data_IF_719429065967
#
_entry.id   IF_719429065967
#
_cell.length_a   1.000
_cell.length_b   1.000
_cell.length_c   1.000
_cell.angle_alpha   90.00
_cell.angle_beta   90.00
_cell.angle_gamma   90.00
#
_symmetry.space_group_name_H-M   'P 1'
#
loop_
_entity.id
_entity.type
_entity.pdbx_description
1 polymer ?
#
# COMPACT_ATOMS: atom_id res chain seq x y z
N UNK A 1 14.77 12.54 74.38
CA UNK A 1 13.82 13.80 73.00
C UNK A 1 13.92 13.41 71.73
N UNK A 2 12.85 12.67 71.36
CA UNK A 2 12.86 11.84 70.25
C UNK A 2 12.43 13.21 68.83
N UNK A 3 13.36 13.53 68.10
CA UNK A 3 12.72 14.22 66.75
C UNK A 3 12.65 13.32 65.37
N UNK A 4 11.93 13.08 64.94
CA UNK A 4 11.26 12.09 63.91
C UNK A 4 11.09 13.27 62.64
N UNK A 5 11.72 13.24 61.80
CA UNK A 5 11.70 14.37 60.43
C UNK A 5 10.81 12.75 59.67
N UNK A 6 9.66 13.23 59.77
CA UNK A 6 8.82 12.82 58.30
C UNK A 6 9.43 13.48 56.80
N UNK A 7 10.13 12.28 55.96
CA UNK A 7 10.43 12.66 54.87
C UNK A 7 8.88 12.22 54.05
N UNK A 8 8.22 13.45 53.48
CA UNK A 8 7.38 13.67 52.79
C UNK A 8 7.68 13.12 51.12
N UNK A 9 7.49 11.64 50.67
CA UNK A 9 8.01 10.95 49.10
C UNK A 9 6.78 11.40 48.62
N UNK A 10 6.86 12.41 47.95
CA UNK A 10 6.11 13.00 46.80
C UNK A 10 5.58 11.88 45.61
N UNK A 11 4.29 11.00 45.84
CA UNK A 11 5.02 10.10 44.23
C UNK A 11 4.33 10.76 43.34
N UNK A 12 5.42 10.85 42.20
CA UNK A 12 5.33 11.16 40.48
C UNK A 12 4.45 9.72 41.01
N UNK A 13 3.00 10.40 40.01
CA UNK A 13 1.94 9.48 39.73
C UNK A 13 2.12 9.10 37.96
N UNK A 14 2.79 7.86 37.63
CA UNK A 14 3.67 6.94 36.83
C UNK A 14 1.97 7.36 36.00
N UNK A 15 2.25 8.16 35.13
CA UNK A 15 1.20 8.30 33.81
C UNK A 15 1.55 7.10 32.75
N UNK A 16 0.55 6.17 33.33
CA UNK A 16 -0.08 4.95 32.77
C UNK A 16 -0.20 4.93 30.79
N UNK A 17 1.85 4.97 30.29
CA UNK A 17 1.55 4.58 28.90
C UNK A 17 0.66 3.31 28.94
N UNK A 18 -0.42 3.90 27.97
CA UNK A 18 -1.18 2.89 27.58
C UNK A 18 -0.59 2.57 26.29
N UNK A 19 -0.37 0.74 26.23
CA UNK A 19 0.04 -0.02 25.15
C UNK A 19 -0.63 0.36 24.01
N UNK A 20 -0.14 0.66 23.44
CA UNK A 20 -0.59 0.48 21.68
C UNK A 20 -1.03 -0.06 21.28
N UNK A 21 -2.02 -0.49 20.68
CA UNK A 21 -2.97 -1.86 19.75
C UNK A 21 -2.49 -1.34 18.70
N UNK A 22 -1.68 -1.77 18.53
CA UNK A 22 -1.17 -1.61 16.58
C UNK A 22 -1.76 -2.37 15.93
N UNK A 23 -2.29 -3.18 16.47
CA UNK A 23 -3.26 -4.60 15.40
C UNK A 23 -4.60 -3.79 15.21
N UNK A 24 -5.25 -3.16 16.09
CA UNK A 24 -6.71 -2.21 16.09
C UNK A 24 -6.13 -1.20 14.55
N UNK A 25 -4.73 -0.24 15.14
CA UNK A 25 -4.27 0.77 13.46
C UNK A 25 -4.26 0.21 12.38
N UNK A 26 -3.41 -1.24 12.63
CA UNK A 26 -3.24 -1.75 11.01
C UNK A 26 -4.75 -2.27 10.48
N UNK A 27 -6.03 -2.48 11.79
CA UNK A 27 -6.98 -3.01 10.77
C UNK A 27 -7.64 -1.55 10.53
N UNK A 28 -7.75 -0.46 11.29
CA UNK A 28 -8.20 0.83 10.56
C UNK A 28 -7.77 1.06 9.02
N UNK A 29 -6.32 1.05 9.13
CA UNK A 29 -5.52 1.21 7.86
C UNK A 29 -6.49 0.25 7.07
N UNK A 30 -6.54 -0.72 7.22
CA UNK A 30 -7.14 -1.43 6.04
C UNK A 30 -8.98 -1.26 5.89
N UNK A 31 -9.18 0.23 5.60
CA UNK A 31 -10.15 0.54 4.76
C UNK A 31 -10.31 0.30 3.74
N UNK A 32 -11.78 -0.07 2.65
CA UNK A 32 -12.07 -0.36 1.88
C UNK A 32 -12.34 0.88 0.89
N UNK A 33 -12.32 2.01 1.46
CA UNK A 33 -12.35 3.74 0.91
C UNK A 33 -10.40 3.78 1.21
N UNK A 34 -9.68 3.35 0.88
CA UNK A 34 -8.06 3.25 0.77
C UNK A 34 -7.97 2.52 -0.69
N UNK A 35 -8.79 2.18 -0.91
CA UNK A 35 -8.83 1.52 -2.76
C UNK A 35 -8.97 2.56 -3.38
N UNK A 36 -9.51 4.17 -2.99
CA UNK A 36 -9.45 5.02 -3.59
C UNK A 36 -7.81 5.36 -3.86
N UNK A 37 -6.87 5.61 -3.42
CA UNK A 37 -4.95 5.66 -3.74
C UNK A 37 -4.74 4.64 -4.11
N UNK A 38 -5.66 3.81 -4.46
CA UNK A 38 -4.87 2.22 -5.18
C UNK A 38 -4.08 2.52 -6.90
N UNK A 39 -4.76 3.46 -7.45
CA UNK A 39 -4.19 4.23 -8.56
C UNK A 39 -2.91 4.70 -8.50
N UNK A 40 -3.04 5.66 -7.66
CA UNK A 40 -2.12 6.53 -7.47
C UNK A 40 -0.57 5.75 -6.68
N UNK A 41 -1.03 4.52 -5.50
CA UNK A 41 0.40 3.67 -5.25
C UNK A 41 0.47 2.55 -6.31
N UNK A 42 -0.40 2.18 -7.31
CA UNK A 42 0.14 1.36 -8.06
C UNK A 42 1.36 2.36 -9.48
N UNK A 43 1.10 3.81 -9.58
CA UNK A 43 1.99 4.65 -10.33
C UNK A 43 3.18 5.33 -9.63
N UNK A 44 3.07 5.00 -7.75
CA UNK A 44 4.46 5.02 -7.37
C UNK A 44 5.68 3.86 -7.94
N UNK A 45 4.53 2.51 -7.20
CA UNK A 45 5.56 1.04 -7.34
C UNK A 45 5.86 1.81 -8.99
N UNK A 46 4.95 1.37 -9.89
CA UNK A 46 5.68 0.82 -11.33
C UNK A 46 6.20 2.24 -12.22
N UNK A 47 6.66 3.77 -11.32
CA UNK A 47 7.53 4.65 -11.93
C UNK A 47 8.87 4.33 -11.53
N UNK A 48 9.09 3.40 -11.09
CA UNK A 48 10.40 2.66 -10.97
C UNK A 48 10.70 1.58 -11.97
N UNK A 49 11.66 2.16 -13.35
CA UNK A 49 12.03 1.39 -14.54
C UNK A 49 11.52 -0.11 -14.42
N UNK A 50 12.30 -0.50 -13.44
CA UNK A 50 12.88 -1.90 -13.27
C UNK A 50 11.20 -2.81 -13.09
N UNK A 51 10.40 -2.12 -12.14
CA UNK A 51 8.92 -2.37 -11.66
C UNK A 51 8.22 -2.42 -12.52
N UNK A 52 8.30 -0.98 -13.08
CA UNK A 52 7.05 -0.76 -13.96
C UNK A 52 7.05 -1.54 -15.22
N UNK A 53 8.39 -2.25 -16.24
CA UNK A 53 8.81 -3.45 -17.44
C UNK A 53 8.06 -4.53 -16.55
N UNK A 54 8.79 -5.23 -15.49
CA UNK A 54 8.24 -5.81 -15.06
C UNK A 54 7.26 -6.58 -14.83
N UNK A 55 6.48 -5.17 -14.39
CA UNK A 55 4.84 -5.40 -15.12
C UNK A 55 4.35 -6.01 -16.11
N UNK A 56 4.63 -4.68 -16.96
CA UNK A 56 4.56 -4.46 -18.20
C UNK A 56 4.91 -5.79 -19.26
N UNK A 57 6.20 -6.30 -19.53
CA UNK A 57 6.92 -7.18 -19.87
C UNK A 57 6.31 -8.84 -19.48
N UNK A 58 5.31 -9.01 -18.14
CA UNK A 58 5.15 -9.98 -17.65
C UNK A 58 4.21 -10.74 -18.02
N UNK A 59 5.08 -11.99 -18.83
CA UNK A 59 4.67 -13.34 -19.33
C UNK A 59 3.30 -14.02 -18.49
N UNK A 60 3.29 -13.58 -17.27
CA UNK A 60 2.06 -14.17 -16.58
C UNK A 60 0.70 -13.62 -16.28
N UNK A 61 0.25 -14.34 -17.54
CA UNK A 61 -1.30 -13.44 -17.65
C UNK A 61 -2.23 -13.53 -16.81
N UNK A 62 -2.03 -14.27 -16.14
CA UNK A 62 -3.49 -13.68 -14.53
C UNK A 62 -2.63 -12.51 -13.80
N UNK A 63 -1.60 -12.06 -14.05
CA UNK A 63 -0.83 -11.28 -13.76
C UNK A 63 -1.40 -10.01 -14.09
N UNK A 64 -1.86 -10.23 -15.74
CA UNK A 64 -2.45 -8.88 -16.34
C UNK A 64 -3.47 -7.67 -15.91
N UNK A 65 -3.65 -6.57 -15.46
CA UNK A 65 -4.57 -5.59 -15.29
C UNK A 65 -5.43 -6.23 -16.57
N UNK A 66 -4.77 -5.91 -17.40
CA UNK A 66 -6.02 -5.32 -19.01
C UNK A 66 -6.49 -6.59 -19.75
N UNK A 67 -5.92 -7.89 -19.16
CA UNK A 67 -6.64 -8.87 -19.39
C UNK A 67 -7.34 -9.80 -18.23
N UNK A 68 -7.30 -9.67 -16.87
CA UNK A 68 -7.48 -10.16 -16.10
C UNK A 68 -7.81 -9.84 -15.20
N UNK A 69 -8.83 -8.30 -14.85
CA UNK A 69 -8.82 -7.20 -14.02
C UNK A 69 -9.65 -7.65 -12.86
N UNK A 70 -10.48 -8.69 -12.38
CA UNK A 70 -10.76 -9.36 -11.44
C UNK A 70 -9.64 -10.33 -10.63
N UNK A 71 -9.27 -11.05 -11.55
CA UNK A 71 -7.76 -12.14 -10.98
C UNK A 71 -7.20 -11.43 -10.43
N UNK A 72 -6.27 -10.13 -11.03
CA UNK A 72 -5.48 -9.73 -10.81
C UNK A 72 -5.68 -8.39 -9.57
N UNK A 73 -6.86 -8.11 -9.60
CA UNK A 73 -7.55 -7.19 -8.33
C UNK A 73 -7.24 -8.50 -6.80
N UNK A 74 -7.78 -9.19 -7.40
CA UNK A 74 -8.30 -10.33 -5.91
C UNK A 74 -7.02 -10.88 -5.30
N UNK A 75 -5.93 -11.36 -6.61
CA UNK A 75 -4.74 -11.78 -5.81
C UNK A 75 -3.80 -10.21 -4.92
N UNK A 76 -4.18 -8.72 -5.46
CA UNK A 76 -3.38 -8.19 -5.31
C UNK A 76 -4.09 -7.64 -3.32
N UNK A 77 -5.23 -7.85 -3.81
CA UNK A 77 -6.46 -7.54 -2.25
C UNK A 77 -5.88 -8.17 -1.04
N UNK A 78 -5.35 -9.93 -1.49
CA UNK A 78 -5.29 -10.81 -1.00
C UNK A 78 -3.98 -10.40 -0.42
N UNK A 79 -2.89 -10.10 -0.79
CA UNK A 79 -1.78 -10.12 -0.75
C UNK A 79 -1.74 -8.87 0.23
N UNK A 80 -2.52 -7.70 0.05
CA UNK A 80 -2.25 -6.54 1.02
C UNK A 80 -2.96 -7.14 2.96
N UNK A 81 -4.00 -7.66 2.40
CA UNK A 81 -4.88 -8.88 3.31
C UNK A 81 -3.84 -9.52 4.42
N UNK A 82 -2.97 -10.45 3.39
CA UNK A 82 -2.38 -11.68 4.28
C UNK A 82 -1.02 -10.51 4.88
N UNK A 83 -0.13 -9.77 3.83
CA UNK A 83 0.89 -8.67 4.65
C UNK A 83 0.79 -8.28 6.30
N UNK A 84 -1.11 -7.79 6.17
CA UNK A 84 -1.54 -6.72 7.17
C UNK A 84 -1.97 -8.05 8.30
N UNK A 85 -2.90 -8.86 7.85
CA UNK A 85 -3.74 -9.35 9.05
C UNK A 85 -3.71 -10.72 8.81
N UNK A 86 -2.76 -11.62 8.30
CA UNK A 86 -3.24 -13.20 8.35
C UNK A 86 -1.91 -13.54 9.14
N UNK A 87 -1.86 -14.67 9.65
CA UNK A 87 -0.40 -15.23 10.73
C UNK A 87 0.48 -15.56 10.18
N UNK A 88 1.19 -16.04 10.59
CA UNK A 88 2.14 -15.98 10.10
C UNK A 88 2.70 -17.38 9.09
N UNK A 89 2.25 -18.15 9.83
CA UNK A 89 1.58 -19.76 8.46
C UNK A 89 0.99 -19.46 7.68
N UNK A 90 -0.23 -18.31 7.25
CA UNK A 90 -0.96 -18.15 6.77
C UNK A 90 -0.16 -17.29 5.24
N UNK A 91 0.66 -16.58 5.89
CA UNK A 91 2.20 -15.46 4.73
C UNK A 91 3.00 -16.40 4.19
N UNK A 92 3.21 -17.58 5.06
CA UNK A 92 4.42 -18.51 4.05
C UNK A 92 3.56 -19.47 3.54
N UNK A 93 2.50 -19.89 3.36
CA UNK A 93 1.47 -20.36 2.50
C UNK A 93 1.31 -19.46 1.27
N UNK A 94 0.69 -18.27 1.38
CA UNK A 94 0.67 -17.32 0.16
C UNK A 94 1.94 -16.68 -0.38
N UNK A 95 3.32 -16.77 0.60
CA UNK A 95 4.42 -16.45 -0.40
C UNK A 95 4.72 -17.48 -1.22
N UNK A 96 4.90 -18.97 -0.84
CA UNK A 96 4.82 -19.73 -2.03
C UNK A 96 4.41 -20.26 -2.95
N UNK A 97 2.95 -19.48 -2.89
CA UNK A 97 1.97 -19.32 -3.81
C UNK A 97 2.47 -17.81 -5.07
N UNK A 98 2.43 -17.11 -4.65
CA UNK A 98 3.40 -15.71 -4.91
C UNK A 98 4.65 -16.11 -5.98
N UNK A 99 5.51 -17.22 -5.01
CA UNK A 99 7.15 -16.81 -5.64
C UNK A 99 6.46 -18.23 -7.14
N UNK A 100 5.64 -18.95 -6.93
CA UNK A 100 5.26 -19.56 -8.47
C UNK A 100 4.87 -18.82 -9.38
N UNK A 101 4.57 -17.59 -9.06
CA UNK A 101 4.49 -16.65 -10.16
C UNK A 101 5.16 -15.93 -10.57
N UNK A 102 5.93 -15.14 -9.37
CA UNK A 102 7.25 -14.58 -9.45
C UNK A 102 8.19 -15.26 -10.04
N UNK A 103 8.62 -16.47 -9.98
CA UNK A 103 9.60 -17.17 -11.10
C UNK A 103 9.81 -16.49 -12.53
N UNK A 104 8.94 -16.33 -13.24
CA UNK A 104 8.59 -16.06 -14.54
C UNK A 104 8.27 -14.46 -14.89
N UNK A 105 8.93 -13.73 -13.76
CA UNK A 105 9.19 -12.11 -13.81
C UNK A 105 10.51 -12.32 -13.64
N UNK A 106 11.34 -11.68 -14.74
CA UNK A 106 12.65 -11.51 -14.83
C UNK A 106 12.39 -11.10 -16.33
N UNK A 107 13.08 -10.65 -16.86
CA UNK A 107 14.00 -9.16 -17.69
C UNK A 107 14.61 -11.01 -18.45
N UNK A 108 15.20 -10.17 -19.97
CA UNK A 108 15.26 -11.31 -20.94
C UNK A 108 16.23 -10.37 -21.87
N UNK A 109 16.86 -11.05 -22.53
CA UNK A 109 17.85 -10.43 -23.82
C UNK A 109 17.11 -9.08 -24.66
N UNK A 110 15.88 -9.37 -24.14
CA UNK A 110 14.67 -8.09 -25.48
C UNK A 110 14.38 -7.35 -24.31
N UNK A 111 14.70 -7.26 -23.21
CA UNK A 111 13.75 -6.33 -22.26
C UNK A 111 14.58 -5.13 -22.12
N UNK A 112 13.56 -4.01 -21.90
CA UNK A 112 14.02 -2.77 -21.85
C UNK A 112 15.41 -2.63 -20.89
N UNK A 113 14.69 -3.09 -19.80
CA UNK A 113 15.71 -3.08 -18.70
C UNK A 113 15.68 -4.33 -17.41
N UNK A 114 16.97 -4.25 -17.08
CA UNK A 114 17.17 -5.40 -16.57
C UNK A 114 16.50 -5.57 -14.90
N UNK A 115 15.38 -6.48 -14.96
CA UNK A 115 14.32 -6.90 -13.47
C UNK A 115 14.48 -8.11 -13.10
N UNK A 116 14.03 -8.49 -11.91
CA UNK A 116 13.92 -9.64 -11.21
C UNK A 116 13.09 -9.37 -10.28
N UNK A 117 11.72 -9.96 -10.01
CA UNK A 117 11.00 -9.66 -8.89
C UNK A 117 11.05 -10.75 -7.60
N UNK A 118 12.23 -11.54 -7.73
CA UNK A 118 13.06 -11.51 -6.33
C UNK A 118 13.98 -10.74 -5.88
N UNK A 119 14.31 -9.75 -6.87
CA UNK A 119 15.52 -8.92 -6.09
C UNK A 119 14.38 -7.97 -5.16
N UNK A 120 15.44 -8.21 -3.77
CA UNK A 120 14.72 -7.57 -2.54
C UNK A 120 14.97 -6.14 -2.90
N UNK A 121 15.79 -5.41 -3.58
CA UNK A 121 15.59 -3.67 -3.17
C UNK A 121 14.50 -3.42 -3.89
N UNK A 122 13.99 -3.80 -5.16
CA UNK A 122 12.56 -3.83 -5.82
C UNK A 122 11.53 -4.02 -4.77
N UNK A 123 11.51 -5.41 -4.08
CA UNK A 123 10.46 -5.47 -3.12
C UNK A 123 10.19 -4.24 -2.08
N UNK A 124 11.76 -3.79 -1.44
CA UNK A 124 11.73 -3.10 -0.66
C UNK A 124 11.27 -1.92 -1.36
N UNK A 125 11.10 -1.27 -2.22
CA UNK A 125 10.64 0.34 -3.13
C UNK A 125 9.17 -0.37 -2.88
N UNK A 126 8.29 -1.51 -3.21
CA UNK A 126 7.17 -1.64 -3.39
C UNK A 126 6.40 -1.18 -2.07
N UNK A 127 6.79 -1.98 -1.19
CA UNK A 127 6.50 -2.05 0.34
C UNK A 127 6.98 -0.26 1.17
N UNK A 128 7.82 0.40 0.50
CA UNK A 128 7.67 1.88 0.47
C UNK A 128 6.51 2.53 -0.01
N UNK A 129 6.23 1.95 -1.18
CA UNK A 129 5.02 2.53 -2.19
C UNK A 129 4.13 2.44 -1.11
N UNK A 130 4.01 1.22 -0.75
CA UNK A 130 2.38 0.61 0.08
C UNK A 130 2.28 1.08 1.35
N UNK A 131 3.47 1.32 2.14
CA UNK A 131 3.36 1.98 3.73
C UNK A 131 3.17 3.65 3.28
N UNK A 132 3.51 4.57 2.46
CA UNK A 132 3.26 5.90 1.95
C UNK A 132 1.69 5.99 1.79
N UNK A 133 1.52 5.18 0.78
CA UNK A 133 -0.36 5.31 0.55
C UNK A 133 -1.16 4.55 1.51
N UNK A 134 -0.64 3.72 2.66
CA UNK A 134 -1.43 3.55 3.68
C UNK A 134 -1.41 4.52 4.35
N UNK A 135 -0.30 5.01 5.17
CA UNK A 135 0.17 6.43 6.19
C UNK A 135 -1.20 7.44 5.33
N UNK A 136 -0.97 7.75 3.85
CA UNK A 136 -1.56 9.00 3.52
C UNK A 136 -2.85 8.89 3.57
N UNK A 137 -3.47 7.51 3.71
CA UNK A 137 -4.96 7.21 3.49
C UNK A 137 -5.46 7.13 5.25
N UNK A 138 -4.64 6.68 5.86
CA UNK A 138 -4.66 6.77 7.42
C UNK A 138 -5.09 8.55 7.79
N UNK A 139 -4.24 8.92 7.31
CA UNK A 139 -4.06 10.52 8.00
C UNK A 139 -5.27 10.97 7.29
N UNK A 140 -5.56 10.64 6.05
CA UNK A 140 -7.27 11.27 5.69
C UNK A 140 -8.50 10.71 6.42
N UNK A 141 -8.18 9.72 6.78
CA UNK A 141 -9.59 8.98 7.01
C UNK A 141 -9.67 9.45 8.70
N UNK A 142 -8.77 8.89 9.33
CA UNK A 142 -8.49 9.25 10.66
C UNK A 142 -7.86 10.37 11.41
N UNK A 143 -7.08 11.35 10.96
CA UNK A 143 -6.55 12.53 11.32
C UNK A 143 -4.63 11.74 11.23
N UNK A 144 -3.95 12.79 12.04
CA UNK A 144 -2.72 12.72 12.24
C UNK A 144 -2.76 11.34 13.57
N UNK A 145 -1.85 10.42 13.54
CA UNK A 145 -1.12 9.05 14.49
C UNK A 145 -0.30 10.17 15.59
N UNK A 146 -0.67 9.78 16.37
CA UNK A 146 0.99 10.10 17.98
C UNK A 146 1.53 9.93 17.70
N UNK A 147 3.17 10.22 17.83
CA UNK A 147 4.17 9.87 17.60
C UNK A 147 4.61 8.59 17.86
N UNK A 148 4.09 7.83 19.04
CA UNK A 148 4.47 6.44 19.34
C UNK A 148 4.24 5.25 18.59
N UNK A 149 2.39 5.90 18.24
CA UNK A 149 1.37 4.82 17.64
C UNK A 149 1.78 4.68 16.18
N UNK A 150 2.35 5.96 15.36
CA UNK A 150 3.37 6.37 14.18
C UNK A 150 4.34 5.47 13.81
N UNK A 151 4.89 5.23 14.75
CA UNK A 151 6.68 4.78 14.93
C UNK A 151 6.64 3.52 15.38
N UNK A 152 5.50 2.55 15.80
CA UNK A 152 4.80 1.57 15.67
C UNK A 152 4.06 1.15 14.56
N UNK A 153 3.20 1.67 13.69
CA UNK A 153 2.44 1.35 12.33
C UNK A 153 3.65 1.20 11.52
N UNK A 154 4.77 2.49 11.42
CA UNK A 154 5.80 2.41 10.35
C UNK A 154 6.82 1.00 10.52
N UNK A 155 7.41 0.56 12.03
CA UNK A 155 7.53 -0.56 12.21
C UNK A 155 6.85 -2.12 11.50
N UNK A 156 5.54 -2.00 11.81
CA UNK A 156 4.27 -3.07 11.57
C UNK A 156 4.93 -2.73 9.65
N UNK A 157 5.04 -1.85 9.25
CA UNK A 157 4.28 -1.91 8.03
C UNK A 157 5.99 -2.88 7.27
N UNK A 158 6.71 -3.09 7.72
CA UNK A 158 7.82 -3.52 7.27
C UNK A 158 7.03 -4.97 6.58
N UNK A 159 5.92 -5.72 6.88
CA UNK A 159 5.20 -6.68 6.51
C UNK A 159 4.93 -6.84 5.45
N UNK A 160 4.74 -5.41 4.58
CA UNK A 160 4.69 -5.67 3.30
C UNK A 160 5.88 -6.21 2.05
N UNK A 161 7.11 -5.94 2.79
CA UNK A 161 8.26 -6.48 1.65
C UNK A 161 8.32 -8.02 2.47
N UNK A 162 8.49 -8.10 3.93
CA UNK A 162 9.40 -8.94 4.77
C UNK A 162 8.25 -10.63 4.39
N UNK A 163 6.84 -10.54 4.21
CA UNK A 163 6.01 -11.10 3.18
C UNK A 163 6.58 -12.06 2.38
N UNK A 164 7.41 -11.12 1.31
CA UNK A 164 7.98 -11.67 0.49
C UNK A 164 9.26 -11.59 0.55
N UNK A 165 10.44 -11.96 -0.11
CA UNK A 165 11.96 -11.71 0.36
C UNK A 165 12.33 -11.00 0.51
N UNK A 166 12.35 -9.67 0.99
CA UNK A 166 12.85 -8.56 1.85
C UNK A 166 13.33 -9.14 3.02
N UNK A 167 14.46 -8.84 3.49
CA UNK A 167 14.81 -8.87 4.64
C UNK A 167 14.26 -7.70 5.70
N UNK A 168 14.30 -8.39 6.92
CA UNK A 168 13.80 -7.09 7.91
C UNK A 168 14.89 -6.09 8.21
N UNK A 169 16.24 -6.24 8.06
CA UNK A 169 17.34 -5.67 8.27
C UNK A 169 17.30 -4.31 6.87
N UNK A 170 16.70 -4.38 6.14
CA UNK A 170 16.47 -3.77 4.71
C UNK A 170 15.67 -2.75 4.99
N UNK A 171 14.56 -2.55 6.17
CA UNK A 171 13.68 -1.82 6.29
C UNK A 171 14.34 -1.12 7.15
N UNK A 172 14.35 0.74 6.52
CA UNK A 172 15.00 1.53 7.00
C UNK A 172 15.20 1.37 8.95
N UNK A 173 15.40 1.94 9.63
CA UNK A 173 15.51 1.68 10.83
C UNK A 173 14.58 2.31 11.71
N UNK A 174 14.56 3.49 11.51
CA UNK A 174 13.08 4.41 11.79
C UNK A 174 12.74 4.99 10.52
N UNK A 175 12.19 6.44 10.77
CA UNK A 175 10.98 6.90 10.12
C UNK A 175 12.38 8.15 9.52
N UNK A 176 13.33 8.74 10.21
CA UNK A 176 13.66 9.47 9.63
C UNK A 176 14.84 9.06 8.36
N UNK A 177 15.12 7.64 8.87
CA UNK A 177 15.87 6.88 7.88
C UNK A 177 15.31 6.75 6.47
N UNK A 178 13.95 6.44 6.78
CA UNK A 178 12.62 6.17 5.93
C UNK A 178 12.34 7.17 4.73
N UNK A 179 12.77 8.52 5.53
CA UNK A 179 12.50 9.45 4.35
C UNK A 179 13.84 10.04 3.70
N UNK A 180 15.32 9.48 4.38
CA UNK A 180 15.86 9.18 3.75
C UNK A 180 16.24 8.51 2.14
N UNK A 181 15.72 7.28 2.69
CA UNK A 181 15.83 6.28 1.70
C UNK A 181 14.47 6.66 0.53
N UNK A 182 13.34 7.00 0.83
CA UNK A 182 12.54 7.44 -0.31
C UNK A 182 13.31 8.69 -0.73
N UNK A 183 13.61 9.65 -0.26
CA UNK A 183 13.89 10.64 -1.40
C UNK A 183 15.64 10.25 -1.96
N UNK A 184 16.29 9.48 -1.27
CA UNK A 184 17.26 8.43 -2.61
C UNK A 184 16.26 8.12 -3.67
N UNK A 185 15.86 7.24 -3.21
CA UNK A 185 14.88 6.61 -4.03
C UNK A 185 14.02 7.21 -5.49
N UNK A 186 13.53 8.77 -5.01
CA UNK A 186 12.74 9.57 -5.98
C UNK A 186 13.56 9.51 -7.14
N UNK A 187 14.97 9.73 -7.20
CA UNK A 187 16.16 10.08 -8.28
C UNK A 187 15.72 8.81 -8.89
N UNK A 188 15.80 7.91 -8.56
CA UNK A 188 15.79 6.27 -9.77
C UNK A 188 14.49 6.57 -10.16
N UNK A 189 13.41 6.97 -9.83
CA UNK A 189 12.13 7.51 -10.66
C UNK A 189 12.21 8.10 -12.27
N UNK A 190 11.92 7.08 -12.98
CA UNK A 190 11.51 7.49 -14.57
C UNK A 190 10.53 6.93 -15.29
N UNK A 191 9.99 7.96 -15.69
CA UNK A 191 8.89 7.17 -16.37
C UNK A 191 8.61 7.40 -17.84
N UNK A 192 8.94 6.56 -19.19
CA UNK A 192 9.04 6.74 -20.36
C UNK A 192 7.94 6.59 -20.66
N UNK A 193 7.39 6.92 -22.32
CA UNK A 193 5.62 7.00 -22.70
C UNK A 193 4.98 5.66 -23.15
N UNK A 194 5.77 4.64 -22.95
CA UNK A 194 5.55 3.03 -23.11
C UNK A 194 4.64 2.77 -21.50
N UNK A 195 5.89 3.02 -20.43
CA UNK A 195 5.23 3.07 -19.32
C UNK A 195 4.04 3.89 -18.56
N UNK A 196 4.17 5.23 -18.90
CA UNK A 196 3.35 6.22 -19.31
C UNK A 196 2.11 6.11 -19.71
N UNK A 197 1.79 5.56 -21.00
CA UNK A 197 0.93 4.43 -21.68
C UNK A 197 -0.18 3.53 -20.77
N UNK A 198 0.78 2.95 -20.15
CA UNK A 198 0.55 1.66 -19.47
C UNK A 198 -0.22 1.84 -17.93
N UNK A 199 0.46 3.24 -17.25
CA UNK A 199 -0.11 3.81 -15.97
C UNK A 199 -1.10 4.31 -16.44
N UNK A 200 -1.25 5.45 -17.62
CA UNK A 200 -2.59 6.44 -18.20
C UNK A 200 -3.67 5.71 -17.78
N UNK A 201 -3.31 4.30 -18.98
CA UNK A 201 -4.73 3.01 -19.04
C UNK A 201 -5.12 3.08 -17.14
N UNK A 202 -4.66 2.33 -16.24
CA UNK A 202 -4.57 2.63 -14.71
C UNK A 202 -5.13 3.60 -14.47
N UNK A 203 -4.99 4.90 -14.23
CA UNK A 203 -5.60 6.17 -13.54
C UNK A 203 -6.74 6.33 -14.06
N UNK A 204 -6.67 6.02 -15.73
CA UNK A 204 -7.99 6.35 -16.31
C UNK A 204 -9.28 5.08 -16.16
N UNK A 205 -8.95 3.99 -15.20
CA UNK A 205 -9.63 2.82 -15.34
C UNK A 205 -10.13 2.27 -16.49
N UNK A 206 -9.02 2.11 -17.81
CA UNK A 206 -9.61 1.64 -18.82
C UNK A 206 -10.24 0.17 -19.09
N UNK A 207 -9.97 -0.41 -18.14
CA UNK A 207 -9.82 -2.07 -17.97
C UNK A 207 -11.08 -2.26 -17.45
N UNK A 208 -12.06 -0.87 -17.04
CA UNK A 208 -13.56 -0.96 -16.78
C UNK A 208 -15.02 -0.71 -18.09
N UNK A 209 -15.48 -1.95 -17.81
CA UNK A 209 -16.70 -2.00 -19.17
C UNK A 209 -16.94 -0.70 -19.68
N UNK A 210 -16.85 -0.67 -20.90
CA UNK A 210 -16.83 0.68 -21.73
C UNK A 210 -18.37 1.38 -21.41
N UNK A 211 -19.05 0.74 -20.74
CA UNK A 211 -20.66 1.56 -20.37
C UNK A 211 -20.49 2.50 -19.35
N UNK A 212 -19.52 1.75 -18.25
CA UNK A 212 -18.94 2.35 -17.00
C UNK A 212 -18.10 3.69 -17.38
N UNK A 213 -16.89 3.37 -18.40
CA UNK A 213 -15.51 3.78 -18.51
C UNK A 213 -15.82 5.44 -18.44
N UNK A 214 -17.25 5.94 -19.57
CA UNK A 214 -17.36 7.61 -19.20
C UNK A 214 -17.45 8.48 -17.83
N UNK A 215 -17.72 7.42 -16.71
CA UNK A 215 -18.28 8.33 -15.24
C UNK A 215 -17.00 7.71 -14.34
N UNK A 216 -16.32 6.40 -14.57
CA UNK A 216 -15.82 5.70 -13.60
C UNK A 216 -14.36 6.38 -14.00
N UNK A 217 -13.68 6.33 -15.52
CA UNK A 217 -12.35 6.79 -15.95
C UNK A 217 -12.68 8.20 -15.54
N UNK A 218 -12.86 9.12 -15.89
CA UNK A 218 -12.53 11.06 -15.29
C UNK A 218 -12.65 10.84 -14.22
N UNK A 219 -13.32 10.24 -13.09
CA UNK A 219 -13.42 9.98 -11.52
C UNK A 219 -11.86 9.26 -11.07
N UNK A 220 -12.17 7.95 -11.46
CA UNK A 220 -11.05 7.35 -11.40
C UNK A 220 -9.21 8.18 -11.42
N UNK A 221 -9.25 9.30 -12.56
CA UNK A 221 -8.08 9.69 -12.87
C UNK A 221 -8.10 10.85 -11.96
N UNK A 222 -9.30 11.69 -11.38
CA UNK A 222 -9.61 12.85 -10.53
C UNK A 222 -9.00 12.40 -9.23
N UNK A 223 -9.43 11.19 -9.05
CA UNK A 223 -9.08 10.61 -7.56
C UNK A 223 -7.42 10.01 -7.42
N UNK A 224 -7.25 9.74 -8.51
CA UNK A 224 -5.17 9.36 -8.45
C UNK A 224 -4.95 9.97 -8.77
N UNK A 225 -5.05 11.29 -9.29
CA UNK A 225 -3.78 12.51 -9.48
C UNK A 225 -4.16 13.09 -8.24
N UNK A 226 -4.93 12.99 -7.35
CA UNK A 226 -5.56 13.65 -5.88
C UNK A 226 -4.16 12.81 -5.02
N UNK A 227 -4.37 11.90 -5.21
CA UNK A 227 -3.29 11.16 -4.28
C UNK A 227 -2.02 11.54 -4.67
N UNK A 228 -1.34 11.11 -6.20
CA UNK A 228 0.13 11.78 -6.61
C UNK A 228 0.75 12.57 -6.39
N UNK A 229 2.10 12.24 -5.39
CA UNK A 229 3.02 13.55 -5.16
C UNK A 229 3.08 14.46 -6.38
N UNK A 230 3.77 15.71 -5.99
CA UNK A 230 3.86 16.54 -7.44
C UNK A 230 5.19 15.92 -8.84
N UNK A 231 6.07 15.36 -7.79
CA UNK A 231 7.06 14.46 -8.83
C UNK A 231 6.26 13.48 -9.67
N UNK A 232 5.69 12.78 -9.45
CA UNK A 232 5.20 11.53 -10.00
C UNK A 232 3.69 12.19 -10.83
N UNK A 233 3.28 13.51 -10.44
CA UNK A 233 2.62 14.12 -11.57
C UNK A 233 3.23 14.37 -13.13
N UNK A 234 4.55 15.33 -12.67
CA UNK A 234 5.17 15.80 -13.72
C UNK A 234 5.95 14.89 -14.58
N UNK A 235 6.28 13.63 -13.89
CA UNK A 235 6.42 12.36 -14.97
C UNK A 235 5.84 11.79 -15.66
N UNK A 236 4.39 11.80 -14.78
CA UNK A 236 2.82 11.25 -15.48
C UNK A 236 2.60 12.25 -16.47
N UNK A 237 3.02 13.53 -16.92
CA UNK A 237 2.52 14.53 -17.57
C UNK A 237 0.71 15.01 -16.92
N UNK A 238 0.30 14.23 -15.57
CA UNK A 238 -1.40 15.02 -14.96
C UNK A 238 -0.97 16.89 -14.39
N UNK A 239 -1.28 17.47 -15.46
CA UNK A 239 -1.93 19.07 -14.68
C UNK A 239 -3.10 18.73 -13.51
N UNK A 240 -2.20 19.87 -12.66
CA UNK A 240 -3.53 19.87 -11.04
C UNK A 240 -3.23 20.94 -10.58
N UNK A 241 -4.37 21.53 -10.46
CA UNK A 241 -4.82 23.01 -10.15
C UNK A 241 -4.84 23.01 -9.00
N UNK A 242 -4.90 24.34 -8.18
CA UNK A 242 -5.46 24.19 -6.44
C UNK A 242 -6.92 24.45 -6.43
N UNK A 243 -7.91 24.44 -7.59
CA UNK A 243 -9.13 24.10 -7.47
C UNK A 243 -8.98 22.53 -7.53
N UNK A 244 -9.03 21.90 -8.10
CA UNK A 244 -9.11 20.31 -8.29
C UNK A 244 -8.55 19.91 -7.11
N UNK A 245 -7.26 20.59 -5.80
CA UNK A 245 -7.07 20.15 -5.02
C UNK A 245 -7.98 20.44 -3.80
N UNK A 246 -8.36 21.78 -4.21
CA UNK A 246 -9.72 22.10 -2.90
C UNK A 246 -11.01 21.36 -2.95
N UNK A 247 -11.18 20.73 -4.42
CA UNK A 247 -12.20 19.82 -4.67
C UNK A 247 -11.66 18.00 -4.09
N UNK A 248 -10.51 17.75 -4.44
CA UNK A 248 -9.96 16.96 -3.77
C UNK A 248 -10.23 16.44 -2.38
N UNK A 249 -9.37 17.61 -1.75
CA UNK A 249 -10.21 17.61 -0.08
C UNK A 249 -11.47 17.57 0.33
N UNK A 250 -12.05 18.23 -0.41
CA UNK A 250 -13.40 18.32 0.25
C UNK A 250 -14.09 17.26 -0.14
N UNK A 251 -13.82 16.04 -1.49
CA UNK A 251 -14.28 14.42 -1.79
C UNK A 251 -13.44 13.77 -0.34
N UNK A 252 -12.83 14.11 0.07
CA UNK A 252 -11.70 13.46 1.10
C UNK A 252 -12.43 13.07 2.34
N UNK A 253 -12.91 14.59 2.51
CA UNK A 253 -13.25 15.07 3.77
C UNK A 253 -14.93 14.05 3.67
N UNK A 254 -15.48 14.30 2.90
CA UNK A 254 -16.90 13.33 2.51
C UNK A 254 -16.50 12.03 3.12
N UNK A 255 -15.17 11.27 2.15
CA UNK A 255 -14.76 10.02 2.36
C UNK A 255 -14.62 9.33 3.80
N UNK A 256 -13.94 10.59 4.69
CA UNK A 256 -13.85 10.03 5.93
C UNK A 256 -15.32 10.37 6.63
N UNK A 257 -16.26 10.99 6.38
CA UNK A 257 -17.03 11.10 7.10
C UNK A 257 -17.99 9.80 7.18
N UNK A 258 -17.98 9.10 5.96
CA UNK A 258 -18.54 7.76 5.50
C UNK A 258 -18.13 6.56 6.68
N UNK A 259 -16.72 6.96 6.34
CA UNK A 259 -16.09 5.87 6.65
C UNK A 259 -16.42 6.11 8.15
N UNK A 260 -16.22 7.17 8.86
CA UNK A 260 -16.45 7.09 10.16
C UNK A 260 -18.28 6.67 10.71
N UNK A 261 -18.57 6.50 10.15
CA UNK A 261 -20.14 6.28 10.39
C UNK A 261 -20.10 4.55 9.63
N UNK A 262 -19.60 4.26 9.02
CA UNK A 262 -19.13 2.42 8.64
C UNK A 262 -18.87 1.74 9.78
N UNK A 263 -20.27 0.60 9.89
CA UNK A 263 -19.65 -0.32 10.59
C UNK A 263 -18.49 -1.13 10.27
N UNK A 264 -17.62 -1.46 10.82
CA UNK A 264 -16.45 -2.63 10.85
C UNK A 264 -15.93 -3.48 9.90
N UNK A 265 -17.36 -4.53 9.47
CA UNK A 265 -17.32 -5.21 8.71
C UNK A 265 -16.89 -4.17 7.32
N UNK A 266 -18.15 -3.56 7.35
CA UNK A 266 -18.19 -2.89 5.49
C UNK A 266 -17.41 -1.99 5.40
N UNK A 267 -16.29 -1.44 6.37
CA UNK A 267 -15.46 -0.25 6.36
C UNK A 267 -14.52 -1.15 6.06
N UNK A 268 -13.65 -2.56 6.70
CA UNK A 268 -13.13 -3.89 6.42
C UNK A 268 -12.89 -4.63 4.82
N UNK A 269 -14.33 -4.27 4.64
CA UNK A 269 -14.94 -4.74 2.81
C UNK A 269 -13.96 -4.03 1.60
N UNK A 270 -13.01 -4.78 0.68
CA UNK A 270 -12.99 -6.14 0.44
C UNK A 270 -11.78 -6.75 1.62
N UNK A 271 -11.09 -6.23 2.12
CA UNK A 271 -9.81 -7.21 2.82
C UNK A 271 -10.21 -8.22 3.52
N UNK A 272 -11.22 -8.02 4.04
CA UNK A 272 -12.20 -9.20 5.10
C UNK A 272 -12.16 -10.44 4.36
N UNK A 273 -12.69 -9.74 3.10
CA UNK A 273 -13.37 -11.02 2.59
C UNK A 273 -12.23 -11.74 1.40
N UNK A 274 -11.62 -10.95 1.27
CA UNK A 274 -10.14 -11.63 0.55
C UNK A 274 -9.57 -12.51 1.68
N UNK A 275 -9.22 -12.40 2.81
CA UNK A 275 -8.86 -13.11 4.10
C UNK A 275 -9.39 -13.61 4.35
N UNK A 276 -10.91 -14.00 3.91
CA UNK A 276 -11.83 -15.25 4.01
C UNK A 276 -11.83 -16.16 3.33
N UNK A 277 -11.76 -15.40 2.26
CA UNK A 277 -11.43 -16.54 0.65
C UNK A 277 -10.32 -17.49 0.79
N UNK A 278 -9.46 -16.24 1.23
CA UNK A 278 -7.89 -17.16 1.22
C UNK A 278 -8.35 -18.41 2.54
N UNK A 279 -8.89 -18.47 3.58
CA UNK A 279 -8.87 -19.44 4.53
C UNK A 279 -9.60 -20.50 3.77
N UNK A 280 -10.73 -20.14 2.77
CA UNK A 280 -11.59 -20.90 2.42
C UNK A 280 -10.48 -21.74 1.55
N UNK A 281 -10.15 -21.48 0.74
CA UNK A 281 -9.01 -21.95 -0.27
C UNK A 281 -8.12 -22.92 0.25
N UNK A 282 -7.39 -22.40 1.40
CA UNK A 282 -6.43 -23.27 1.85
C UNK A 282 -6.93 -24.79 2.41
N UNK A 283 -8.07 -24.17 3.19
CA UNK A 283 -8.83 -25.66 3.87
C UNK A 283 -9.16 -26.72 2.74
N UNK A 284 -9.49 -25.94 1.21
CA UNK A 284 -10.09 -27.05 0.28
C UNK A 284 -8.51 -27.68 -0.65
N UNK A 285 -8.15 -27.22 -0.47
CA UNK A 285 -6.65 -27.10 -1.02
C UNK A 285 -6.98 -26.58 -2.54
N UNK A 286 -7.62 -25.61 -2.64
CA UNK A 286 -7.76 -24.56 -4.14
C UNK A 286 -6.61 -24.09 -4.29
N UNK A 287 -6.04 -23.38 -5.42
CA UNK A 287 -4.48 -22.50 -5.35
C UNK A 287 -5.11 -21.10 -4.91
N UNK A 288 -3.76 -20.12 -4.50
CA UNK A 288 -3.74 -19.10 -3.59
C UNK A 288 -4.06 -18.06 -5.03
N UNK A 289 -3.32 -18.07 -5.84
CA UNK A 289 -3.29 -17.03 -6.63
C UNK A 289 -3.15 -17.70 -8.32
#
# INVERSE_FOLDING_TARGET
>A
MDGREEAVVGGIGAVGVQAVDIDAEVEKAMSGLGLLAAGANVILQLARPEVGYGVYESKVETGRLDRHPVKRTRTTLTYLAVASLATDEEKKLYRRAVNGSHKHVRSDENSMVEYNAFDPELQLWVAACLYRGFEDVYKILYGDLDPVTRDAFYQRSATFGTTLQMRRDMWPADRDAFEVYWNENLDKVAIDETIREHLYGIASATFTPKLLHPVVGPLNRFVTTGFLPQAFRDEMRLPWSVRQQRNFDRSMRVAALVNRFSPKILRMFPYNFYLWDLRRRIAKGIPLV
#
